data_IF_515772234458
#
_entry.id   IF_515772234458
#
_cell.length_a   1.000
_cell.length_b   1.000
_cell.length_c   1.000
_cell.angle_alpha   90.00
_cell.angle_beta   90.00
_cell.angle_gamma   90.00
#
_symmetry.space_group_name_H-M   'P 1'
#
loop_
_entity.id
_entity.type
_entity.pdbx_description
1 polymer ?
#
# COMPACT_ATOMS: atom_id res chain seq x y z
N UNK A 1 -9.01 -18.18 5.90
CA UNK A 1 -9.72 -16.54 5.64
C UNK A 1 -9.14 -15.85 6.39
N UNK A 2 -9.74 -15.88 7.68
CA UNK A 2 -9.18 -14.51 8.55
C UNK A 2 -8.11 -14.59 9.25
N UNK A 3 -8.10 -16.37 10.24
CA UNK A 3 -6.67 -16.65 10.29
C UNK A 3 -5.52 -16.43 9.88
N UNK A 4 -5.32 -16.79 7.98
CA UNK A 4 -4.43 -16.67 7.47
C UNK A 4 -3.78 -15.06 7.37
N UNK A 5 -5.03 -13.89 6.94
CA UNK A 5 -4.24 -12.60 6.98
C UNK A 5 -4.43 -11.83 7.51
N UNK A 6 -4.61 -12.23 9.39
CA UNK A 6 -4.35 -11.32 10.27
C UNK A 6 -3.04 -11.15 10.72
N UNK A 7 -1.99 -11.76 10.62
CA UNK A 7 -0.49 -11.17 10.91
C UNK A 7 -0.23 -10.48 9.46
N UNK A 8 -0.91 -10.42 8.28
CA UNK A 8 -0.42 -9.58 7.33
C UNK A 8 -0.99 -8.31 7.51
N UNK A 9 -1.93 -8.12 7.97
CA UNK A 9 -2.45 -6.98 8.14
C UNK A 9 -2.74 -6.18 9.37
N UNK A 10 -2.20 -7.08 10.41
CA UNK A 10 -1.45 -6.37 11.63
C UNK A 10 -0.08 -5.89 11.08
N UNK A 11 1.32 -6.72 10.10
CA UNK A 11 2.10 -6.30 9.81
C UNK A 11 1.83 -4.96 8.82
N UNK A 12 0.81 -4.94 7.89
CA UNK A 12 0.78 -3.52 7.11
C UNK A 12 0.48 -2.67 7.62
N UNK A 13 -0.94 -2.64 8.97
CA UNK A 13 -0.84 -1.99 10.07
C UNK A 13 0.27 -0.86 10.93
N UNK A 14 1.31 -1.68 11.12
CA UNK A 14 2.28 -1.41 12.20
C UNK A 14 3.46 -0.34 10.76
N UNK A 15 3.41 -1.30 9.46
CA UNK A 15 4.08 -0.24 8.52
C UNK A 15 3.90 0.74 7.86
N UNK A 16 2.26 0.86 7.72
CA UNK A 16 1.56 2.28 8.08
C UNK A 16 1.85 3.36 9.80
N UNK A 17 1.73 3.01 10.33
CA UNK A 17 2.25 4.03 11.68
C UNK A 17 3.61 4.13 11.08
N UNK A 18 4.90 3.13 11.15
CA UNK A 18 6.14 3.23 10.66
C UNK A 18 6.32 4.64 9.69
N UNK A 19 5.99 4.11 8.50
CA UNK A 19 6.16 5.23 7.29
C UNK A 19 6.00 6.75 7.91
N UNK A 20 4.44 6.89 8.41
CA UNK A 20 4.38 7.89 8.95
C UNK A 20 5.14 8.56 10.29
N UNK A 21 5.49 7.79 11.04
CA UNK A 21 7.02 8.13 12.23
C UNK A 21 7.90 8.41 11.35
N UNK A 22 8.30 7.88 10.53
CA UNK A 22 9.62 8.10 9.62
C UNK A 22 9.24 9.64 8.86
N UNK A 23 8.43 9.46 8.48
CA UNK A 23 8.23 10.82 7.31
C UNK A 23 8.10 11.84 8.41
N UNK A 24 7.32 11.94 9.43
CA UNK A 24 7.60 13.23 10.80
C UNK A 24 8.93 13.57 10.98
N UNK A 25 9.42 12.04 10.96
CA UNK A 25 11.03 12.51 11.72
C UNK A 25 12.19 13.30 10.82
N UNK A 26 11.68 12.87 9.45
CA UNK A 26 13.05 13.22 8.27
C UNK A 26 12.37 14.20 7.67
N UNK A 27 11.35 15.14 8.28
CA UNK A 27 10.69 16.22 7.11
C UNK A 27 12.10 17.22 7.12
N UNK A 28 12.46 17.51 8.54
CA UNK A 28 13.51 18.63 8.04
C UNK A 28 14.95 18.44 7.46
N UNK A 29 15.06 17.14 7.28
CA UNK A 29 16.39 16.39 6.66
C UNK A 29 15.80 16.30 4.55
N UNK A 30 14.76 16.76 4.98
CA UNK A 30 14.52 17.17 2.97
C UNK A 30 13.93 15.71 2.58
N UNK A 31 13.99 14.66 3.79
CA UNK A 31 13.82 13.54 2.94
C UNK A 31 12.22 12.79 2.99
N UNK A 32 11.87 12.37 2.13
CA UNK A 32 10.45 11.92 1.70
C UNK A 32 9.96 10.82 2.18
N UNK A 33 9.24 10.28 2.69
CA UNK A 33 8.82 8.73 2.78
C UNK A 33 7.59 8.64 2.58
N UNK A 34 6.88 7.75 1.92
CA UNK A 34 5.76 7.64 1.45
C UNK A 34 5.43 5.95 1.04
N UNK A 35 4.13 5.54 1.37
CA UNK A 35 3.92 4.50 1.14
C UNK A 35 2.63 3.99 0.20
N UNK A 36 2.90 3.18 -1.07
CA UNK A 36 1.34 2.56 -1.63
C UNK A 36 0.81 1.50 -1.23
N UNK A 37 -0.27 1.68 -0.42
CA UNK A 37 -0.82 0.41 0.03
C UNK A 37 -1.53 -0.34 -1.05
N UNK A 38 -1.07 -1.70 -1.21
CA UNK A 38 -2.11 -2.57 -2.41
C UNK A 38 -2.90 -3.23 -1.29
N UNK A 39 -3.96 -3.22 -1.84
CA UNK A 39 -5.49 -3.68 -0.98
C UNK A 39 -6.10 -4.58 -1.73
N UNK A 40 -5.54 -5.52 -2.77
CA UNK A 40 -5.80 -6.58 -3.66
C UNK A 40 -5.04 -7.19 -4.03
N UNK A 41 -5.30 -8.46 -4.33
CA UNK A 41 -4.05 -9.53 -5.35
C UNK A 41 -3.53 -8.71 -6.70
N UNK A 42 -2.58 -8.69 -6.92
CA UNK A 42 -2.01 -7.90 -8.09
C UNK A 42 -1.90 -8.57 -9.33
N UNK A 43 -2.28 -8.13 -10.64
CA UNK A 43 -2.08 -9.00 -11.89
C UNK A 43 -0.79 -9.31 -12.51
N UNK A 44 -0.56 -10.60 -12.79
CA UNK A 44 0.91 -11.50 -12.94
C UNK A 44 1.79 -11.98 -11.67
N UNK A 45 1.26 -11.78 -10.97
CA UNK A 45 2.03 -12.17 -9.88
C UNK A 45 1.06 -13.85 -9.15
N UNK A 46 1.89 -14.75 -8.55
CA UNK A 46 1.53 -16.24 -7.78
C UNK A 46 0.15 -15.63 -7.37
N UNK A 47 0.04 -14.34 -6.14
CA UNK A 47 -1.17 -14.28 -5.37
C UNK A 47 -2.11 -14.25 -5.94
N UNK A 48 -2.37 -13.54 -7.64
CA UNK A 48 -3.53 -13.46 -8.09
C UNK A 48 -3.82 -14.38 -8.76
N UNK A 49 -3.36 -15.63 -8.59
CA UNK A 49 -3.44 -16.98 -9.41
C UNK A 49 -5.18 -17.51 -8.79
N UNK A 50 -6.29 -18.29 -9.90
CA UNK A 50 -7.66 -17.87 -9.60
C UNK A 50 -8.10 -16.55 -8.76
N UNK A 51 -7.57 -15.58 -8.71
CA UNK A 51 -8.51 -14.35 -8.43
C UNK A 51 -9.77 -13.58 -9.56
N UNK A 52 -10.87 -13.53 -9.28
CA UNK A 52 -11.70 -12.43 -10.35
C UNK A 52 -11.58 -11.30 -10.72
N UNK A 53 -10.50 -10.42 -9.42
CA UNK A 53 -10.31 -9.51 -9.54
C UNK A 53 -9.00 -9.13 -8.60
N UNK A 54 -8.24 -8.13 -9.40
CA UNK A 54 -6.64 -7.76 -9.31
C UNK A 54 -6.38 -6.36 -9.38
N UNK A 55 -5.84 -5.66 -9.54
CA UNK A 55 -4.53 -4.43 -9.51
C UNK A 55 -4.06 -4.89 -10.79
N UNK A 56 -3.86 -4.07 -11.72
CA UNK A 56 -2.94 -4.36 -12.23
C UNK A 56 -1.20 -3.47 -12.20
N UNK A 57 -0.54 -3.68 -12.52
CA UNK A 57 1.17 -3.30 -12.19
C UNK A 57 0.81 -1.40 -12.35
N UNK A 58 -0.02 -1.33 -13.80
CA UNK A 58 0.33 0.02 -14.25
C UNK A 58 -0.19 1.11 -12.97
N UNK A 59 -1.51 0.68 -12.41
CA UNK A 59 -2.32 1.56 -11.51
C UNK A 59 -0.85 1.64 -10.28
N UNK A 60 -0.33 0.26 -9.80
CA UNK A 60 0.29 0.79 -8.17
C UNK A 60 1.50 1.52 -9.24
N UNK A 61 1.97 1.37 -10.12
CA UNK A 61 2.98 2.62 -10.43
C UNK A 61 2.32 3.86 -10.63
N UNK A 62 1.37 4.16 -11.32
CA UNK A 62 0.72 5.40 -10.94
C UNK A 62 0.62 6.35 -9.22
N UNK A 63 0.18 5.55 -8.68
CA UNK A 63 -0.07 5.50 -7.35
C UNK A 63 1.52 6.28 -6.73
N UNK A 64 2.69 5.55 -7.27
CA UNK A 64 3.68 5.41 -6.88
C UNK A 64 4.17 7.27 -7.64
N UNK A 65 3.80 7.43 -8.56
CA UNK A 65 3.91 8.47 -9.45
C UNK A 65 3.77 9.94 -8.87
N UNK A 66 2.04 9.69 -8.46
CA UNK A 66 1.49 10.28 -7.68
C UNK A 66 2.48 11.07 -6.43
N UNK A 67 2.68 10.00 -5.32
CA UNK A 67 3.35 10.08 -4.42
C UNK A 67 4.39 10.45 -4.51
N UNK A 68 5.52 10.57 -5.71
CA UNK A 68 7.12 11.05 -6.18
C UNK A 68 6.58 12.93 -5.85
N UNK A 69 5.40 13.00 -6.77
CA UNK A 69 5.30 14.21 -7.08
C UNK A 69 4.36 14.94 -5.98
N UNK A 70 3.82 14.22 -5.20
CA UNK A 70 3.38 15.10 -4.17
C UNK A 70 3.71 14.72 -2.75
N UNK A 71 4.90 14.96 -2.61
CA UNK A 71 5.41 14.92 -1.14
C UNK A 71 5.63 15.18 0.17
N UNK A 72 4.16 15.10 0.07
CA UNK A 72 3.94 16.03 1.24
C UNK A 72 2.83 14.60 1.82
N UNK A 73 2.23 13.86 0.71
CA UNK A 73 1.33 12.90 1.19
C UNK A 73 2.37 11.90 1.46
N UNK A 74 2.01 11.06 2.83
CA UNK A 74 2.13 10.11 2.99
C UNK A 74 1.78 8.34 2.54
N UNK A 75 0.67 8.31 2.30
CA UNK A 75 -0.18 7.25 1.56
C UNK A 75 -0.74 7.51 0.62
N UNK A 76 -0.61 6.32 -0.09
CA UNK A 76 -1.73 6.29 -1.41
C UNK A 76 -2.46 5.14 -1.04
N UNK A 77 -3.64 4.79 -1.46
CA UNK A 77 -4.15 2.85 -1.83
C UNK A 77 -4.54 2.62 -3.37
N UNK A 78 -4.04 1.39 -3.40
CA UNK A 78 -4.29 0.44 -4.93
C UNK A 78 -5.91 -0.58 -4.00
N UNK A 79 -6.76 -0.80 -5.16
CA UNK A 79 -7.86 -1.79 -5.00
C UNK A 79 -9.09 -1.79 -4.37
N UNK A 80 -9.85 -2.29 -4.10
CA UNK A 80 -11.00 -2.42 -3.39
C UNK A 80 -10.87 -2.54 -2.50
N UNK A 81 -11.89 -1.93 -1.26
CA UNK A 81 -12.16 -2.08 0.14
C UNK A 81 -12.67 -3.40 0.19
N UNK A 82 -11.72 -4.26 0.56
CA UNK A 82 -12.39 -5.82 0.78
C UNK A 82 -13.69 -5.53 2.36
N UNK A 83 -14.75 -5.52 1.89
CA UNK A 83 -16.09 -5.46 2.75
C UNK A 83 -15.80 -6.39 3.72
N UNK A 84 -15.76 -6.44 4.45
CA UNK A 84 -16.16 -7.23 5.48
C UNK A 84 -17.43 -8.05 5.84
N UNK A 85 -18.07 -9.37 5.43
CA UNK A 85 -19.03 -9.96 4.92
C UNK A 85 -19.43 -9.90 6.75
#
# INVERSE_FOLDING_TARGET
VAKEYSSLATTAAAQYKTTNLLAHSLADSNVYVSQVIVNDFVDGTSGAQDKTYTVHPETIAEQFWYLHQHKQETVSLCGEAIQAA
#
